data_IF_679520655177
#
_entry.id   IF_679520655177
#
_cell.length_a   1.000
_cell.length_b   1.000
_cell.length_c   1.000
_cell.angle_alpha   90.00
_cell.angle_beta   90.00
_cell.angle_gamma   90.00
#
_symmetry.space_group_name_H-M   'P 1'
#
loop_
_entity.id
_entity.type
_entity.pdbx_description
1 polymer ?
#
# COMPACT_ATOMS: atom_id res chain seq x y z
N UNK A 1 11.99 11.51 15.92
CA UNK A 1 11.21 11.08 14.38
C UNK A 1 12.02 9.80 14.26
N UNK A 2 13.03 9.87 13.78
CA UNK A 2 13.24 8.30 13.17
C UNK A 2 12.75 7.16 13.77
N UNK A 3 12.40 6.60 15.08
CA UNK A 3 12.22 5.36 15.23
C UNK A 3 10.54 5.27 14.86
N UNK A 4 9.99 6.21 14.07
CA UNK A 4 8.46 6.29 14.31
C UNK A 4 8.13 6.39 12.30
N UNK A 5 8.81 5.94 11.48
CA UNK A 5 9.47 6.07 10.11
C UNK A 5 8.70 4.70 9.64
N UNK A 6 9.45 3.28 10.13
CA UNK A 6 8.71 2.25 10.19
C UNK A 6 7.21 2.32 10.04
N UNK A 7 6.53 2.43 11.03
CA UNK A 7 5.43 2.29 11.73
C UNK A 7 4.68 3.20 10.95
N UNK A 8 5.27 4.20 10.60
CA UNK A 8 4.12 5.39 8.99
C UNK A 8 4.10 4.37 8.04
N UNK A 9 5.36 3.89 7.59
CA UNK A 9 4.84 2.63 6.19
C UNK A 9 4.29 1.38 6.03
N UNK A 10 4.25 0.99 7.38
CA UNK A 10 4.24 -0.16 7.44
C UNK A 10 2.24 0.05 7.72
N UNK A 11 1.94 0.75 8.36
CA UNK A 11 0.40 1.30 8.66
C UNK A 11 -0.02 2.42 7.27
N UNK A 12 0.75 2.65 6.41
CA UNK A 12 0.11 3.29 5.01
C UNK A 12 -0.12 2.08 4.44
N UNK A 13 1.16 0.90 4.20
CA UNK A 13 0.53 -0.17 3.43
C UNK A 13 -0.07 -1.18 3.61
N UNK A 14 -0.80 -0.88 5.58
CA UNK A 14 -1.54 -2.03 5.52
C UNK A 14 -3.55 -0.95 5.39
N UNK A 15 -3.10 0.15 4.78
CA UNK A 15 -4.12 1.50 4.58
C UNK A 15 -4.47 0.95 3.22
N UNK A 16 -3.59 0.89 2.17
CA UNK A 16 -3.84 0.96 0.93
C UNK A 16 -4.48 -0.42 0.50
N UNK A 17 -3.63 -1.53 1.78
CA UNK A 17 -4.26 -2.59 1.50
C UNK A 17 -6.16 -2.83 1.86
N UNK A 18 -6.14 -2.60 2.73
CA UNK A 18 -7.26 -2.80 3.01
C UNK A 18 -8.72 -2.04 2.35
N UNK A 19 -8.24 -0.50 2.12
CA UNK A 19 -8.52 0.66 0.81
C UNK A 19 -8.97 -0.35 -0.42
N UNK A 20 -7.89 -0.96 -0.91
CA UNK A 20 -7.93 -1.95 -2.27
C UNK A 20 -8.52 -2.78 -2.10
N UNK A 21 -8.97 -3.96 -1.05
CA UNK A 21 -10.06 -4.95 -1.02
C UNK A 21 -11.25 -4.36 -1.09
N UNK A 22 -11.50 -3.24 -0.07
CA UNK A 22 -12.98 -2.37 -0.56
C UNK A 22 -13.33 -2.10 -1.41
N UNK A 23 -12.28 -1.59 -1.60
CA UNK A 23 -12.76 -0.79 -3.74
C UNK A 23 -12.70 -1.94 -4.34
N UNK A 24 -11.95 -2.77 -4.53
CA UNK A 24 -12.08 -4.27 -5.31
C UNK A 24 -13.41 -5.17 -5.19
N UNK A 25 -13.87 -5.15 -4.05
CA UNK A 25 -15.39 -5.81 -3.40
C UNK A 25 -16.82 -4.89 -4.60
N UNK A 26 -16.50 -3.53 -4.35
CA UNK A 26 -17.38 -2.77 -5.43
C UNK A 26 -17.02 -2.41 -6.65
N UNK A 27 -18.14 -2.95 -7.39
CA UNK A 27 -17.98 -2.60 -9.28
C UNK A 27 -17.90 -1.23 -9.53
N UNK A 28 -17.01 -0.69 -9.20
CA UNK A 28 -16.68 0.90 -10.19
C UNK A 28 -16.44 0.68 -11.80
N UNK A 29 -16.81 1.89 -12.65
CA UNK A 29 -16.45 1.71 -13.71
C UNK A 29 -15.11 2.25 -13.88
N UNK A 30 -14.46 3.17 -12.83
CA UNK A 30 -12.88 3.89 -13.06
C UNK A 30 -12.52 3.52 -11.67
N UNK A 31 -11.61 3.06 -11.44
CA UNK A 31 -10.92 2.40 -10.21
C UNK A 31 -9.52 3.39 -10.40
N UNK A 32 -9.43 4.41 -8.90
CA UNK A 32 -8.29 5.02 -8.88
C UNK A 32 -7.00 4.24 -8.56
N UNK A 33 -6.02 4.09 -8.96
CA UNK A 33 -5.13 3.04 -8.84
C UNK A 33 -4.28 4.10 -7.47
N UNK A 34 -3.60 4.90 -8.25
CA UNK A 34 -2.80 5.87 -7.48
C UNK A 34 -2.52 7.65 -7.75
N UNK A 35 -2.32 8.66 -7.17
CA UNK A 35 -2.48 9.80 -7.79
C UNK A 35 -3.83 10.18 -8.16
N UNK A 36 -3.23 11.01 -9.82
CA UNK A 36 -4.24 10.63 -10.31
C UNK A 36 -4.41 9.88 -11.56
N UNK A 37 -3.68 8.65 -11.42
CA UNK A 37 -3.66 7.59 -11.94
C UNK A 37 -5.02 6.44 -12.05
N UNK A 38 -5.52 6.34 -13.08
CA UNK A 38 -6.71 5.77 -13.47
C UNK A 38 -6.93 4.45 -13.83
N UNK A 39 -7.70 3.30 -13.67
CA UNK A 39 -7.68 2.72 -14.45
C UNK A 39 -9.46 2.00 -15.00
N UNK A 40 -9.72 1.57 -15.61
CA UNK A 40 -11.09 0.46 -16.00
C UNK A 40 -11.00 -0.81 -15.35
N UNK A 41 -9.49 -1.08 -15.69
CA UNK A 41 -9.48 -2.80 -15.78
C UNK A 41 -9.39 -3.31 -13.90
N UNK A 42 -10.12 -3.58 -13.00
CA UNK A 42 -10.18 -3.66 -11.86
C UNK A 42 -9.07 -4.74 -11.46
N UNK A 43 -7.93 -5.93 -12.18
CA UNK A 43 -7.49 -6.43 -12.18
C UNK A 43 -5.80 -5.66 -12.39
N UNK A 44 -5.89 -4.71 -13.21
CA UNK A 44 -4.83 -3.94 -13.10
C UNK A 44 -5.14 -3.23 -11.84
N UNK A 45 -5.92 -2.51 -11.63
CA UNK A 45 -6.38 -1.72 -10.19
C UNK A 45 -5.48 -2.41 -9.16
N UNK A 46 -5.80 -3.69 -9.01
CA UNK A 46 -6.02 -4.85 -8.09
C UNK A 46 -3.85 -4.91 -8.17
N UNK A 47 -3.16 -5.31 -8.92
CA UNK A 47 -2.07 -5.26 -9.29
C UNK A 47 -1.30 -4.60 -8.75
N UNK A 48 -1.62 -3.05 -9.40
CA UNK A 48 -0.75 -2.31 -9.21
C UNK A 48 -0.81 -2.12 -7.71
N UNK A 49 -2.35 -1.55 -6.44
CA UNK A 49 -1.91 -1.71 -5.50
C UNK A 49 -1.49 -2.55 -4.30
N UNK A 50 -1.57 -3.67 -4.95
CA UNK A 50 -0.65 -4.91 -4.28
C UNK A 50 0.44 -4.66 -4.35
N UNK A 51 0.85 -4.55 -5.34
CA UNK A 51 2.43 -4.25 -5.39
C UNK A 51 3.22 -2.93 -4.52
N UNK A 52 2.62 -1.58 -4.51
CA UNK A 52 2.52 -0.50 -3.79
C UNK A 52 2.61 -0.84 -2.17
N UNK A 53 1.36 -1.47 -1.88
CA UNK A 53 1.28 -2.17 -1.02
C UNK A 53 2.36 -2.75 -0.44
N UNK A 54 2.66 -4.24 -0.81
CA UNK A 54 3.70 -5.29 -0.79
C UNK A 54 4.97 -4.29 -0.55
N UNK A 55 5.85 -3.36 -1.36
CA UNK A 55 7.07 -2.29 -1.19
C UNK A 55 6.43 -1.83 0.04
N UNK A 56 5.64 -0.77 0.14
CA UNK A 56 5.36 -0.08 1.53
C UNK A 56 5.68 -0.82 2.88
N UNK A 57 4.89 -1.92 3.02
CA UNK A 57 4.97 -3.01 4.14
C UNK A 57 6.30 -3.60 4.13
N UNK A 58 6.93 -3.95 3.18
CA UNK A 58 8.12 -4.39 3.25
C UNK A 58 9.51 -3.68 3.76
N UNK A 59 9.75 -2.46 3.11
CA UNK A 59 10.45 -1.53 3.62
C UNK A 59 10.68 -0.81 4.87
N UNK A 60 8.69 -0.80 5.37
CA UNK A 60 8.62 -0.29 6.57
C UNK A 60 9.41 -1.28 7.82
N UNK A 61 9.30 -2.91 7.54
CA UNK A 61 9.83 -3.80 8.32
C UNK A 61 11.09 -4.00 8.08
N UNK A 62 12.00 -3.81 6.96
CA UNK A 62 13.55 -3.71 6.43
C UNK A 62 13.48 -2.40 7.64
N UNK A 63 13.27 -1.56 7.82
CA UNK A 63 13.58 -0.26 8.73
C UNK A 63 13.20 -0.36 9.84
N UNK A 64 12.21 -1.61 10.68
CA UNK A 64 12.12 -1.79 11.42
C UNK A 64 13.46 -2.57 12.75
N UNK A 65 13.23 -3.44 11.68
CA UNK A 65 14.80 -4.57 11.92
C UNK A 65 15.39 -3.61 12.30
N UNK A 66 16.46 -2.53 11.09
CA UNK A 66 17.71 -2.06 11.05
C UNK A 66 17.75 -1.00 12.91
N UNK A 67 16.62 -0.53 12.94
CA UNK A 67 15.93 0.29 14.42
C UNK A 67 16.29 -1.14 15.53
N UNK A 68 16.23 -2.49 15.80
CA UNK A 68 16.62 -2.90 17.18
C UNK A 68 17.73 -3.40 16.80
N UNK A 69 18.30 -3.11 15.86
CA UNK A 69 19.92 -3.91 15.40
C UNK A 69 20.55 -2.71 15.64
N UNK A 70 20.35 -1.31 15.98
CA UNK A 70 21.33 -0.18 16.27
C UNK A 70 21.01 0.62 17.75
#
# INVERSE_FOLDING_TARGET
>A
MKKAIPYIYITFGSFILIGTFFQFFQNQESYRVLFNFKTENKYIFLLIRLLFSYWFIVDGIKKLKQQKES
#
